data_IF_115177678084
#
_entry.id   IF_115177678084
#
_cell.length_a   1.000
_cell.length_b   1.000
_cell.length_c   1.000
_cell.angle_alpha   90.00
_cell.angle_beta   90.00
_cell.angle_gamma   90.00
#
_symmetry.space_group_name_H-M   'P 1'
#
loop_
_entity.id
_entity.type
_entity.pdbx_description
1 polymer ?
#
# COMPACT_ATOMS: atom_id res chain seq x y z
N UNK A 1 -11.86 52.99 1.25
CA UNK A 1 -11.42 52.36 2.30
C UNK A 1 -9.75 51.94 2.46
N UNK A 2 -8.90 52.59 2.75
CA UNK A 2 -7.50 52.34 2.57
C UNK A 2 -7.36 51.31 3.98
N UNK A 3 -6.75 49.60 3.68
CA UNK A 3 -6.18 48.46 4.33
C UNK A 3 -4.87 49.53 4.73
N UNK A 4 -5.11 49.51 6.18
CA UNK A 4 -3.64 50.07 7.00
C UNK A 4 -2.82 48.76 6.47
N UNK A 5 -1.59 49.48 6.08
CA UNK A 5 -0.36 48.58 5.34
C UNK A 5 0.55 47.54 6.11
N UNK A 6 0.26 47.29 7.74
CA UNK A 6 0.34 46.85 8.45
C UNK A 6 -0.79 44.92 8.51
N UNK A 7 -1.65 45.50 8.49
CA UNK A 7 -3.13 44.55 7.95
C UNK A 7 -2.54 43.58 6.79
N UNK A 8 -2.21 43.85 6.33
CA UNK A 8 -1.85 43.66 4.00
C UNK A 8 -0.65 42.86 4.87
N UNK A 9 0.15 43.15 5.83
CA UNK A 9 1.89 42.35 6.10
C UNK A 9 1.33 41.26 6.83
N UNK A 10 0.54 41.08 7.43
CA UNK A 10 -0.16 40.15 8.72
C UNK A 10 -0.35 39.09 7.83
N UNK A 11 -1.78 39.39 6.86
CA UNK A 11 -2.30 38.64 6.15
C UNK A 11 -1.70 37.51 5.50
N UNK A 12 -0.99 38.56 4.40
CA UNK A 12 -0.03 37.94 3.61
C UNK A 12 0.94 36.89 4.23
N UNK A 13 1.67 37.27 5.69
CA UNK A 13 2.22 35.97 6.48
C UNK A 13 1.45 34.92 6.92
N UNK A 14 0.48 35.19 7.30
CA UNK A 14 -0.40 33.89 7.70
C UNK A 14 -0.82 33.16 6.25
N UNK A 15 -1.15 33.35 5.26
CA UNK A 15 -1.34 32.79 4.39
C UNK A 15 -0.09 32.16 3.68
N UNK A 16 1.21 33.04 3.90
CA UNK A 16 2.54 32.03 3.51
C UNK A 16 3.03 30.97 4.64
N UNK A 17 2.52 31.38 5.93
CA UNK A 17 2.56 29.76 7.03
C UNK A 17 1.30 29.05 6.53
N UNK A 18 0.24 29.36 6.01
CA UNK A 18 -0.63 27.90 6.26
C UNK A 18 -0.11 27.46 4.65
N UNK A 19 0.37 28.32 3.61
CA UNK A 19 0.60 27.58 2.51
C UNK A 19 1.84 26.27 2.80
N UNK A 20 3.23 26.84 3.77
CA UNK A 20 4.06 26.09 4.11
C UNK A 20 3.24 25.02 4.83
N UNK A 21 2.38 25.03 5.71
CA UNK A 21 1.88 23.83 6.78
C UNK A 21 1.01 22.88 5.69
N UNK A 22 0.46 23.27 4.86
CA UNK A 22 -0.53 22.42 3.58
C UNK A 22 0.30 21.58 2.99
N UNK A 23 1.80 22.36 2.47
CA UNK A 23 2.18 21.33 1.15
C UNK A 23 3.32 20.51 2.31
N UNK A 24 3.04 20.14 3.10
CA UNK A 24 3.73 19.42 4.59
C UNK A 24 2.96 17.85 4.92
N UNK A 25 1.75 18.12 4.06
CA UNK A 25 0.96 16.98 4.32
C UNK A 25 0.90 15.36 3.28
N UNK A 26 1.32 14.57 3.65
CA UNK A 26 1.96 13.36 3.16
C UNK A 26 0.74 12.97 2.97
N UNK A 27 0.05 12.87 1.99
CA UNK A 27 -1.32 12.28 1.06
C UNK A 27 -1.46 10.93 1.57
N UNK A 28 -2.38 10.23 1.83
CA UNK A 28 -2.74 8.82 2.01
C UNK A 28 -3.10 8.10 0.13
N UNK A 29 -2.73 6.97 -0.16
CA UNK A 29 -3.20 6.59 -1.21
C UNK A 29 -4.75 6.90 -1.30
N UNK A 30 -5.16 7.37 -2.85
CA UNK A 30 -6.76 7.29 -2.72
C UNK A 30 -7.43 5.90 -2.89
N UNK A 31 -6.92 4.69 -2.22
CA UNK A 31 -7.61 3.80 -1.71
C UNK A 31 -8.45 3.29 -0.75
N UNK A 32 -9.74 3.52 -1.39
CA UNK A 32 -10.74 3.19 -0.55
C UNK A 32 -11.23 1.56 -0.58
N UNK A 33 -10.38 0.70 -0.15
CA UNK A 33 -10.95 -0.75 -0.43
C UNK A 33 -11.35 -1.26 1.05
N UNK A 34 -12.24 -2.21 1.34
CA UNK A 34 -12.98 -2.88 1.80
C UNK A 34 -11.98 -4.08 2.41
N UNK A 35 -12.70 -5.07 3.64
CA UNK A 35 -11.63 -6.31 3.94
C UNK A 35 -12.36 -7.11 3.20
N UNK A 36 -13.66 -7.13 3.01
CA UNK A 36 -14.73 -7.91 2.04
C UNK A 36 -14.02 -7.90 0.68
N UNK A 37 -13.10 -6.93 -0.01
CA UNK A 37 -12.41 -6.85 -1.16
C UNK A 37 -11.30 -7.52 -1.43
N UNK A 38 -10.61 -7.76 0.01
CA UNK A 38 -9.43 -8.29 -0.04
C UNK A 38 -9.52 -9.99 0.24
N UNK A 39 -10.34 -10.61 0.90
CA UNK A 39 -10.97 -11.64 1.26
C UNK A 39 -10.73 -12.32 0.16
N UNK A 40 -11.03 -14.06 0.17
CA UNK A 40 -10.66 -14.59 -1.18
C UNK A 40 -9.53 -15.00 -1.90
N UNK A 41 -9.33 -16.02 -3.02
CA UNK A 41 -8.21 -16.50 -3.56
C UNK A 41 -7.12 -15.86 -4.06
N UNK A 42 -6.07 -15.90 -4.30
CA UNK A 42 -4.97 -14.10 -4.51
C UNK A 42 -4.06 -15.23 -5.36
N UNK A 43 -3.50 -14.88 -6.37
CA UNK A 43 -2.60 -15.43 -7.52
C UNK A 43 -1.44 -14.01 -7.34
N UNK A 44 -0.18 -14.24 -6.61
CA UNK A 44 0.96 -13.23 -6.56
C UNK A 44 1.92 -14.26 -7.58
N UNK A 45 2.11 -13.24 -8.31
CA UNK A 45 3.43 -13.38 -9.57
C UNK A 45 4.51 -12.54 -8.76
N UNK A 46 5.91 -13.58 -8.62
CA UNK A 46 6.92 -12.87 -8.06
C UNK A 46 8.19 -13.54 -8.44
N UNK A 47 9.49 -12.71 -8.98
CA UNK A 47 10.43 -13.27 -9.06
C UNK A 47 11.27 -13.42 -8.77
N UNK A 48 12.40 -14.71 -8.69
CA UNK A 48 12.78 -16.01 -7.88
C UNK A 48 14.15 -15.05 -7.62
N UNK A 49 14.60 -13.63 -7.61
CA UNK A 49 15.79 -12.86 -7.41
C UNK A 49 15.28 -12.66 -6.06
N UNK A 50 15.84 -12.90 -4.97
CA UNK A 50 16.04 -12.68 -3.56
C UNK A 50 17.36 -11.50 -3.58
N UNK A 51 17.04 -10.45 -3.63
CA UNK A 51 17.69 -9.24 -2.60
C UNK A 51 18.30 -9.14 -1.58
N UNK A 52 19.48 -9.32 -1.09
CA UNK A 52 19.99 -9.09 0.34
C UNK A 52 19.37 -7.56 0.87
N UNK A 53 19.04 -6.39 0.37
CA UNK A 53 18.36 -5.34 0.65
C UNK A 53 16.76 -5.25 -0.19
N UNK A 54 16.43 -4.15 0.71
CA UNK A 54 14.69 -3.61 0.20
C UNK A 54 15.06 -3.27 -1.02
N UNK A 55 14.99 -3.60 -2.26
CA UNK A 55 14.48 -3.05 -3.64
C UNK A 55 14.12 -1.81 -3.56
N UNK A 56 13.62 -0.70 -4.20
CA UNK A 56 13.00 0.01 -4.79
C UNK A 56 11.72 -0.62 -5.08
N UNK A 57 10.61 -1.33 -4.63
CA UNK A 57 9.55 -1.78 -5.12
C UNK A 57 8.39 -0.47 -5.27
N UNK A 58 9.34 1.04 -5.46
CA UNK A 58 8.40 1.74 -5.81
C UNK A 58 9.21 2.59 -6.11
N UNK A 59 9.54 2.85 -7.31
CA UNK A 59 10.34 3.68 -8.21
C UNK A 59 10.41 3.16 -9.90
N UNK A 60 9.96 3.67 -10.55
CA UNK A 60 10.23 3.89 -12.21
C UNK A 60 10.05 2.24 -12.75
N UNK A 61 9.01 1.84 -12.43
CA UNK A 61 8.43 0.59 -13.73
C UNK A 61 6.97 0.88 -13.71
N UNK A 62 6.14 1.21 -14.53
CA UNK A 62 5.61 2.33 -15.14
C UNK A 62 4.93 2.81 -13.72
N UNK A 63 4.44 3.40 -13.23
CA UNK A 63 3.58 4.06 -12.02
C UNK A 63 2.70 5.54 -12.35
N UNK A 64 3.38 5.96 -13.68
CA UNK A 64 2.83 6.93 -14.21
C UNK A 64 1.25 6.18 -14.74
N UNK A 65 0.38 6.82 -15.00
CA UNK A 65 -0.61 7.28 -15.29
C UNK A 65 -0.85 6.83 -16.46
N UNK A 66 -0.16 7.34 -17.76
CA UNK A 66 0.19 7.25 -19.24
C UNK A 66 0.86 5.88 -19.52
N UNK A 67 2.18 5.64 -18.51
CA UNK A 67 2.80 4.36 -19.00
C UNK A 67 2.01 2.74 -18.19
N UNK A 68 0.63 3.10 -17.44
CA UNK A 68 -0.01 1.99 -17.28
C UNK A 68 -0.93 1.91 -18.42
N UNK A 69 -1.43 2.72 -19.18
CA UNK A 69 -2.30 3.02 -20.18
C UNK A 69 -1.67 1.79 -21.10
N UNK A 70 -0.31 1.89 -21.50
CA UNK A 70 0.47 1.32 -22.35
C UNK A 70 0.59 -0.39 -21.94
N UNK A 71 0.71 -0.60 -20.74
CA UNK A 71 0.72 -1.85 -20.39
C UNK A 71 -0.59 -2.30 -20.07
N UNK A 72 -1.41 -3.13 -21.47
CA UNK A 72 -2.34 -3.78 -21.66
C UNK A 72 -2.02 -5.37 -21.13
N UNK A 73 -0.96 -5.63 -20.66
CA UNK A 73 -0.68 -6.96 -19.94
C UNK A 73 0.78 -6.96 -19.02
N UNK A 74 0.28 -6.44 -17.52
CA UNK A 74 1.37 -6.16 -16.56
C UNK A 74 1.74 -7.09 -16.20
N UNK A 75 1.49 -8.65 -16.26
CA UNK A 75 2.38 -9.90 -16.27
C UNK A 75 3.35 -10.48 -17.62
N UNK A 76 2.68 -10.02 -18.60
CA UNK A 76 4.07 -10.00 -19.58
C UNK A 76 4.77 -8.55 -19.77
N UNK A 77 4.88 -7.72 -18.97
CA UNK A 77 5.96 -6.86 -18.87
C UNK A 77 6.41 -6.94 -18.17
N UNK A 78 6.08 -7.87 -16.81
CA UNK A 78 6.70 -8.16 -15.76
C UNK A 78 7.54 -9.61 -15.83
N UNK A 79 7.08 -10.30 -16.83
CA UNK A 79 7.82 -11.56 -17.42
C UNK A 79 9.30 -11.33 -18.30
N UNK A 80 8.86 -10.33 -19.18
CA UNK A 80 9.62 -9.50 -20.21
C UNK A 80 11.01 -8.86 -19.39
N UNK A 81 10.31 -8.87 -18.33
CA UNK A 81 11.11 -6.98 -18.34
C UNK A 81 12.24 -7.85 -16.84
N UNK A 82 12.55 -8.91 -15.86
CA UNK A 82 12.61 -9.38 -15.35
C UNK A 82 12.79 -11.09 -15.38
N UNK A 83 11.78 -11.46 -16.17
CA UNK A 83 11.93 -13.38 -16.33
C UNK A 83 11.67 -13.82 -15.20
N UNK A 84 11.30 -15.44 -15.26
CA UNK A 84 11.31 -16.00 -14.59
C UNK A 84 10.07 -15.90 -12.99
N UNK A 85 8.95 -15.61 -13.35
CA UNK A 85 7.87 -15.12 -12.56
C UNK A 85 7.21 -16.88 -12.10
N UNK A 86 7.31 -16.60 -10.75
CA UNK A 86 7.01 -18.11 -10.27
C UNK A 86 5.09 -17.11 -9.16
N UNK A 87 4.52 -18.32 -9.75
CA UNK A 87 3.28 -18.60 -9.08
C UNK A 87 3.06 -18.27 -7.86
N UNK A 88 2.77 -18.09 -6.94
CA UNK A 88 1.93 -18.34 -5.17
C UNK A 88 0.72 -18.22 -5.29
N UNK A 89 -0.40 -19.40 -5.02
CA UNK A 89 -1.94 -19.59 -4.41
C UNK A 89 -1.65 -19.12 -3.14
N UNK A 90 -2.61 -18.02 -2.58
CA UNK A 90 -2.63 -17.91 -1.41
C UNK A 90 -4.77 -17.78 -0.95
N UNK A 91 -4.86 -17.93 -0.10
CA UNK A 91 -6.05 -17.77 0.52
C UNK A 91 -6.04 -16.68 1.11
N UNK A 92 -6.43 -15.41 1.63
CA UNK A 92 -6.68 -14.44 2.61
C UNK A 92 -8.32 -14.33 2.92
N UNK A 93 -8.35 -15.13 4.16
CA UNK A 93 -9.84 -15.80 5.39
C UNK A 93 -9.71 -14.61 5.63
N UNK A 94 -11.08 -14.76 6.52
CA UNK A 94 -11.65 -13.96 7.56
C UNK A 94 -11.78 -14.49 8.79
N UNK A 95 -11.17 -15.71 8.65
CA UNK A 95 -10.54 -16.71 10.15
C UNK A 95 -10.02 -15.60 11.27
N UNK A 96 -10.26 -15.26 12.27
CA UNK A 96 -9.86 -14.48 13.24
C UNK A 96 -8.46 -15.75 14.02
N UNK A 97 -7.48 -14.58 13.97
CA UNK A 97 -6.65 -15.54 15.51
C UNK A 97 -6.70 -14.26 16.33
N UNK A 98 -6.21 -14.53 17.83
CA UNK A 98 -6.54 -13.28 18.58
C UNK A 98 -5.19 -13.88 19.35
N UNK A 99 -4.06 -12.63 19.28
CA UNK A 99 -2.75 -13.33 19.79
C UNK A 99 -2.29 -12.49 21.19
N UNK A 100 -2.78 -13.10 21.90
CA UNK A 100 -3.18 -12.23 23.91
C UNK A 100 -1.54 -11.99 23.70
N UNK A 101 -0.52 -12.66 23.88
CA UNK A 101 0.97 -12.48 24.24
C UNK A 101 1.62 -11.36 23.40
N UNK A 102 0.67 -10.64 22.05
CA UNK A 102 1.89 -9.60 21.74
C UNK A 102 1.96 -8.57 22.13
N UNK A 103 2.78 -7.57 22.41
CA UNK A 103 3.03 -6.41 23.24
C UNK A 103 1.85 -5.22 22.77
N UNK A 104 1.47 -4.60 23.89
CA UNK A 104 0.30 -3.86 23.11
C UNK A 104 0.90 -2.75 22.11
N UNK A 105 0.16 -2.21 20.86
CA UNK A 105 -1.33 -2.52 20.86
C UNK A 105 -1.04 -3.38 19.96
N UNK A 106 -0.42 -4.36 19.60
CA UNK A 106 -0.46 -5.35 18.74
C UNK A 106 -1.36 -6.41 19.23
N UNK A 107 -1.72 -6.90 19.98
CA UNK A 107 -2.54 -7.53 21.05
C UNK A 107 -4.17 -7.52 20.75
N UNK A 108 -3.97 -6.40 20.54
CA UNK A 108 -5.71 -5.15 20.23
C UNK A 108 -5.58 -5.72 18.72
N UNK A 109 -4.74 -6.03 17.56
CA UNK A 109 -5.29 -6.03 16.52
C UNK A 109 -6.04 -7.43 15.99
N UNK A 110 -6.69 -7.26 14.92
CA UNK A 110 -7.30 -8.62 14.34
C UNK A 110 -6.40 -9.11 12.99
N UNK A 111 -6.09 -9.95 13.46
CA UNK A 111 -5.20 -10.99 12.92
C UNK A 111 -5.82 -11.96 11.90
N UNK A 112 -5.85 -12.04 10.80
CA UNK A 112 -6.98 -12.77 10.08
C UNK A 112 -6.26 -13.97 9.64
N UNK A 113 -6.46 -15.60 9.24
CA UNK A 113 -5.69 -16.50 8.49
C UNK A 113 -5.25 -16.44 6.82
N UNK A 114 -3.73 -16.75 6.69
CA UNK A 114 -3.50 -16.72 5.56
C UNK A 114 -3.64 -18.37 5.66
N UNK A 115 -3.83 -18.89 3.47
CA UNK A 115 -4.03 -20.11 3.64
C UNK A 115 -3.13 -20.48 2.46
N UNK A 116 -2.59 -21.61 2.22
CA UNK A 116 -2.69 -21.94 1.07
C UNK A 116 -3.34 -22.19 -0.11
N UNK A 117 -3.51 -21.65 -1.18
CA UNK A 117 -4.71 -22.33 -2.30
C UNK A 117 -4.42 -23.74 -2.98
N UNK A 118 -3.21 -24.32 -2.17
CA UNK A 118 -3.25 -25.54 -2.89
C UNK A 118 -4.06 -26.49 -2.18
N UNK A 119 -4.32 -26.20 -1.10
CA UNK A 119 -4.58 -27.41 0.04
C UNK A 119 -5.41 -26.88 1.43
N UNK A 120 -5.60 -25.51 1.78
CA UNK A 120 -5.96 -25.16 2.36
C UNK A 120 -5.19 -24.35 4.18
N UNK A 121 -3.80 -25.11 4.23
CA UNK A 121 -3.44 -25.45 4.95
C UNK A 121 -2.88 -24.10 5.29
N UNK A 122 -2.56 -23.69 6.70
CA UNK A 122 -2.37 -22.36 7.33
C UNK A 122 -0.84 -21.94 7.19
N UNK A 123 -0.53 -21.08 6.37
CA UNK A 123 0.79 -20.53 6.34
C UNK A 123 1.26 -19.47 6.69
N UNK A 124 0.04 -18.75 7.70
CA UNK A 124 0.56 -17.30 7.94
C UNK A 124 -0.88 -16.49 8.37
N UNK A 125 -0.39 -14.97 8.45
CA UNK A 125 -1.71 -14.38 9.27
C UNK A 125 -1.12 -13.07 8.95
N UNK A 126 -2.08 -12.57 8.19
CA UNK A 126 -2.43 -10.87 7.49
C UNK A 126 -3.58 -9.80 8.18
N UNK A 127 -3.59 -8.70 8.31
CA UNK A 127 -4.66 -8.05 8.76
C UNK A 127 -4.25 -6.66 7.96
N UNK A 128 -5.54 -6.14 7.70
CA UNK A 128 -5.76 -4.63 7.34
C UNK A 128 -5.72 -3.41 7.97
N UNK A 129 -4.51 -2.72 7.64
CA UNK A 129 -4.57 -1.48 8.47
C UNK A 129 -6.25 -0.80 7.89
N UNK A 130 -6.69 -0.49 8.57
CA UNK A 130 -8.30 0.89 8.28
C UNK A 130 -7.75 2.09 9.58
#
# INVERSE_FOLDING_TARGET
MHLVPGLVNIIACHFLCLHVWVSFVFGDLPIHALTSDVIGHWRIWETLQLFEAPQACGGTIPNSNWDNLKLSDYKSYLNDTYGNLVETLVILSNERLHKREEIPPRNQWKFLRVKNGKDGSVIGNWYCFN
#
